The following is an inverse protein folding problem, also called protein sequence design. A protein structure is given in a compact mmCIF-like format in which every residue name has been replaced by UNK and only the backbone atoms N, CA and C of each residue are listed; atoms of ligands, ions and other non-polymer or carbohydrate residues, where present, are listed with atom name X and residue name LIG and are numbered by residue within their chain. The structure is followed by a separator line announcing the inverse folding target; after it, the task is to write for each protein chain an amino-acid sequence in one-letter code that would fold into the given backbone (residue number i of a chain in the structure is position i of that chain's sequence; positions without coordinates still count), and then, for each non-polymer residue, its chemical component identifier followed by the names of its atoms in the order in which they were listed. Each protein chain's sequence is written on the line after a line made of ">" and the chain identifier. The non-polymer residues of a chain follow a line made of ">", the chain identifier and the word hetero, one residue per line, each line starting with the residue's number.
data_IF_210454746037
#
_entry.id   IF_210454746037
#
_cell.length_a   1.000
_cell.length_b   1.000
_cell.length_c   1.000
_cell.angle_alpha   90.00
_cell.angle_beta   90.00
_cell.angle_gamma   90.00
#
_symmetry.space_group_name_H-M   'P 1'
#
loop_
_entity.id
_entity.type
_entity.pdbx_description
1 polymer ?
#
# COMPACT_ATOMS: atom_id res chain seq x y z
N UNK A 1 -3.13 -29.30 7.56
CA UNK A 1 -3.11 -29.26 6.16
C UNK A 1 -2.44 -27.34 6.21
N UNK A 2 -1.63 -26.41 5.53
CA UNK A 2 -1.46 -25.00 5.71
C UNK A 2 -2.47 -24.70 4.96
N UNK A 3 -3.15 -23.56 5.15
CA UNK A 3 -4.25 -22.93 4.26
C UNK A 3 -3.06 -22.28 3.45
N UNK A 4 -4.05 -22.05 2.05
CA UNK A 4 -3.27 -21.35 0.87
C UNK A 4 -4.02 -19.61 1.10
N UNK A 5 -3.37 -19.30 1.80
CA UNK A 5 -3.83 -17.91 2.75
C UNK A 5 -3.69 -16.91 1.19
N UNK A 6 -3.28 -16.90 0.31
CA UNK A 6 -3.01 -15.79 -0.98
C UNK A 6 -4.41 -16.41 -1.83
N UNK A 7 -4.19 -17.86 -1.90
CA UNK A 7 -5.24 -17.94 -3.29
C UNK A 7 -6.58 -17.35 -3.37
N UNK A 8 -7.33 -17.05 -2.44
CA UNK A 8 -8.60 -15.91 -2.27
C UNK A 8 -7.86 -14.55 -3.41
N UNK A 9 -7.12 -13.91 -3.70
CA UNK A 9 -6.99 -12.65 -3.77
C UNK A 9 -6.51 -13.72 -5.25
N UNK A 10 -5.97 -14.30 -5.96
CA UNK A 10 -5.94 -15.35 -7.39
C UNK A 10 -7.96 -15.56 -7.74
N UNK A 11 -8.28 -16.14 -7.19
CA UNK A 11 -9.72 -16.15 -7.50
C UNK A 11 -10.85 -15.71 -7.86
N UNK A 12 -10.52 -14.18 -6.66
CA UNK A 12 -11.69 -13.29 -6.98
C UNK A 12 -10.90 -12.39 -6.35
N UNK A 13 -9.92 -11.51 -7.18
CA UNK A 13 -9.00 -10.34 -7.13
C UNK A 13 -9.91 -8.79 -6.38
N UNK A 14 -11.20 -9.11 -7.26
CA UNK A 14 -12.43 -7.69 -6.74
C UNK A 14 -12.68 -7.37 -5.00
N UNK A 15 -12.92 -8.88 -5.12
CA UNK A 15 -13.18 -9.40 -3.74
C UNK A 15 -12.05 -9.02 -2.34
N UNK A 16 -11.05 -9.16 -2.84
CA UNK A 16 -9.90 -9.09 -2.16
C UNK A 16 -9.37 -7.52 -1.79
N UNK A 17 -8.79 -7.27 -0.35
CA UNK A 17 -8.55 -5.83 -0.04
C UNK A 17 -6.98 -6.28 0.87
N UNK A 18 -6.33 -5.47 0.71
CA UNK A 18 -4.43 -5.37 1.31
C UNK A 18 -4.89 -3.81 1.88
N UNK A 19 -4.34 -4.17 2.88
CA UNK A 19 -3.99 -2.92 4.14
C UNK A 19 -2.46 -2.69 4.45
N UNK A 20 -1.56 -2.05 4.02
CA UNK A 20 -0.20 -1.29 4.50
C UNK A 20 -0.08 -0.52 5.25
N UNK A 21 0.89 -0.97 5.93
CA UNK A 21 1.70 0.03 7.08
C UNK A 21 2.40 0.95 5.78
N UNK A 22 2.92 2.51 6.12
CA UNK A 22 3.91 3.13 5.22
C UNK A 22 5.58 3.17 5.55
N UNK A 23 5.34 3.27 7.61
CA UNK A 23 6.87 3.02 7.83
C UNK A 23 7.76 2.38 7.82
N UNK A 24 8.97 1.92 7.00
CA UNK A 24 9.44 0.35 7.32
C UNK A 24 8.79 -0.78 6.28
N UNK A 25 7.41 -0.36 5.87
CA UNK A 25 6.79 -1.13 4.90
C UNK A 25 7.10 -0.33 3.79
N UNK A 26 6.51 0.11 3.02
CA UNK A 26 6.33 1.10 2.16
C UNK A 26 7.63 2.04 1.79
N UNK A 27 8.19 2.51 2.89
CA UNK A 27 9.32 3.35 2.53
C UNK A 27 10.44 2.63 3.67
N UNK A 28 11.45 3.25 3.70
CA UNK A 28 12.76 2.34 5.10
C UNK A 28 12.43 3.35 5.89
N UNK A 29 12.78 2.81 6.99
CA UNK A 29 12.94 3.44 8.07
C UNK A 29 13.87 4.75 8.14
N UNK A 30 14.14 5.57 8.24
CA UNK A 30 14.59 7.14 7.94
C UNK A 30 14.95 7.42 10.01
N UNK A 31 15.82 8.25 10.17
CA UNK A 31 15.94 8.73 11.12
C UNK A 31 15.04 10.03 11.27
N UNK A 32 15.27 11.47 10.36
CA UNK A 32 14.15 12.12 10.36
C UNK A 32 12.57 11.71 9.33
N UNK A 33 11.82 11.86 9.91
CA UNK A 33 10.53 11.34 9.50
C UNK A 33 9.83 11.81 8.21
N UNK A 34 10.80 13.46 7.98
CA UNK A 34 10.42 14.06 6.74
C UNK A 34 10.87 13.25 5.74
N UNK A 35 11.69 12.59 5.83
CA UNK A 35 12.38 11.97 4.76
C UNK A 35 12.27 10.85 4.34
N UNK A 36 10.88 10.03 4.92
CA UNK A 36 10.45 9.23 4.41
C UNK A 36 9.82 9.15 3.18
N UNK A 37 10.44 8.19 2.20
CA UNK A 37 9.77 8.48 0.89
C UNK A 37 9.25 7.17 0.08
N UNK A 38 8.34 6.66 -0.23
CA UNK A 38 8.32 5.35 -0.67
C UNK A 38 9.62 4.67 -1.29
N UNK A 39 9.73 3.46 -1.67
CA UNK A 39 10.98 2.52 -1.95
C UNK A 39 10.73 2.97 -3.25
N UNK A 40 11.77 2.96 -4.27
CA UNK A 40 11.57 2.41 -5.79
C UNK A 40 10.50 1.97 -6.21
N UNK A 41 9.60 1.84 -7.51
CA UNK A 41 8.23 0.90 -7.82
C UNK A 41 7.44 1.10 -7.01
N UNK A 42 7.48 0.97 -6.03
CA UNK A 42 6.06 0.48 -4.66
C UNK A 42 5.36 2.15 -5.14
N UNK A 43 5.25 3.24 -5.84
CA UNK A 43 4.01 3.83 -6.28
C UNK A 43 3.11 3.19 -7.01
N UNK A 44 4.41 2.78 -8.25
CA UNK A 44 3.63 1.78 -9.50
C UNK A 44 3.16 0.48 -9.38
N UNK A 45 3.90 0.02 -8.15
CA UNK A 45 3.46 -1.60 -7.74
C UNK A 45 1.65 -1.22 -7.13
N UNK A 46 1.63 0.05 -6.43
CA UNK A 46 0.31 0.16 -5.85
C UNK A 46 -0.54 0.51 -6.59
N UNK A 47 -0.75 1.29 -7.67
CA UNK A 47 -1.39 1.81 -8.43
C UNK A 47 -1.74 0.07 -9.41
N UNK A 48 -0.97 -0.15 -9.71
CA UNK A 48 -1.16 -1.83 -10.43
C UNK A 48 -1.97 -2.60 -9.62
N UNK A 49 -1.65 -2.77 -8.29
CA UNK A 49 -2.74 -3.20 -7.24
C UNK A 49 -4.30 -2.61 -7.20
N UNK A 50 -3.88 -1.24 -7.42
CA UNK A 50 -5.00 -0.67 -7.15
C UNK A 50 -6.27 -1.00 -8.16
N UNK A 51 -5.77 -1.06 -9.72
CA UNK A 51 -6.46 -1.40 -10.84
C UNK A 51 -7.09 -3.18 -10.73
N UNK A 52 -6.46 -3.91 -10.10
CA UNK A 52 -6.69 -5.63 -9.58
C UNK A 52 -7.54 -5.57 -8.40
N UNK A 53 -7.33 -5.60 -7.68
CA UNK A 53 -8.12 -5.61 -5.77
C UNK A 53 -9.01 -4.66 -5.80
N UNK A 54 -10.23 -5.37 -5.13
CA UNK A 54 -11.58 -4.45 -5.00
C UNK A 54 -10.66 -3.27 -3.81
N UNK A 55 -9.77 -3.42 -3.03
CA UNK A 55 -9.31 -2.19 -2.08
C UNK A 55 -7.33 -2.38 -2.24
N UNK A 56 -7.09 -1.21 -1.91
CA UNK A 56 -5.60 -0.95 -1.96
C UNK A 56 -5.94 0.37 -0.80
N UNK A 57 -5.28 0.25 0.61
CA UNK A 57 -5.65 0.93 1.19
C UNK A 57 -3.60 0.85 1.88
N UNK A 58 -3.39 2.52 2.18
CA UNK A 58 -2.40 2.99 3.10
C UNK A 58 -2.91 3.34 4.35
N UNK A 59 -2.18 2.71 5.82
CA UNK A 59 -2.78 2.88 6.92
C UNK A 59 -1.65 3.72 7.18
N UNK A 60 -1.42 5.05 7.97
CA UNK A 60 -0.24 5.49 8.55
C UNK A 60 -0.56 6.71 9.64
N UNK A 61 0.34 6.60 10.39
CA UNK A 61 0.02 8.24 11.41
C UNK A 61 0.69 8.98 10.93
N UNK A 62 1.35 8.94 9.64
CA UNK A 62 1.54 10.12 8.72
C UNK A 62 0.80 11.02 8.14
N UNK A 63 0.81 12.86 8.75
CA UNK A 63 -0.01 13.35 7.93
C UNK A 63 -0.65 13.11 6.82
N UNK A 64 -1.51 13.50 6.09
CA UNK A 64 -2.42 13.03 4.63
C UNK A 64 -1.32 14.15 3.68
N UNK A 65 -1.24 14.95 3.63
CA UNK A 65 -0.45 16.34 3.56
C UNK A 65 1.42 15.69 2.89
N UNK A 66 1.92 14.57 3.86
CA UNK A 66 2.71 13.58 3.23
C UNK A 66 2.83 12.63 1.86
N UNK A 67 1.76 12.00 2.42
CA UNK A 67 1.39 10.81 2.23
C UNK A 67 0.89 10.91 0.34
N UNK A 68 -0.10 11.49 0.34
CA UNK A 68 -1.05 11.96 -0.90
C UNK A 68 -0.10 12.65 -1.63
N UNK A 69 0.96 13.31 -2.09
CA UNK A 69 1.96 13.85 -2.97
C UNK A 69 2.82 12.57 -3.71
N UNK A 70 2.55 11.62 -2.92
CA UNK A 70 3.59 10.27 -3.16
C UNK A 70 3.08 9.06 -3.35
N UNK A 71 1.70 8.88 -3.38
CA UNK A 71 1.24 7.66 -3.24
C UNK A 71 -0.35 7.83 -4.49
N UNK A 72 -0.27 6.92 -5.53
CA UNK A 72 -1.18 6.89 -6.79
C UNK A 72 -2.65 7.27 -6.19
N UNK A 73 -3.77 8.00 -6.74
CA UNK A 73 -4.75 8.02 -6.79
C UNK A 73 -5.77 6.70 -6.78
N UNK A 74 -5.22 5.77 -7.25
CA UNK A 74 -5.68 4.19 -7.28
C UNK A 74 -5.96 3.59 -5.62
N UNK A 75 -5.28 4.49 -4.41
CA UNK A 75 -5.34 4.09 -2.75
C UNK A 75 -5.66 4.97 -2.13
N UNK A 76 -6.83 4.05 -1.24
CA UNK A 76 -7.13 4.33 -0.44
C UNK A 76 -6.15 4.85 1.50
N UNK A 77 -5.92 6.63 1.15
CA UNK A 77 -5.01 6.68 2.55
C UNK A 77 -6.10 6.80 4.22
N UNK A 78 -5.56 6.00 5.41
CA UNK A 78 -6.20 6.14 6.69
C UNK A 78 -5.16 6.51 7.49
#
# INVERSE_FOLDING_TARGET
>A
MPVDALGPFGADPQRAGVFLDFDGTLSDITEDPSDAVPRAGVPELLAALGQRLGRVVVVSGRPLRHLDPMLPAAVDIV
#
